data_IF_524420829814
#
_entry.id   IF_524420829814
#
_cell.length_a   1.000
_cell.length_b   1.000
_cell.length_c   1.000
_cell.angle_alpha   90.00
_cell.angle_beta   90.00
_cell.angle_gamma   90.00
#
_symmetry.space_group_name_H-M   'P 1'
#
loop_
_entity.id
_entity.type
_entity.pdbx_description
1 polymer ?
#
# COMPACT_ATOMS: atom_id res chain seq x y z
N UNK A 1 -1.54 7.97 -11.68
CA UNK A 1 -1.74 7.01 -11.73
C UNK A 1 -0.85 6.44 -12.44
N UNK A 2 -0.11 5.22 -11.92
CA UNK A 2 0.93 4.84 -12.11
C UNK A 2 1.04 3.32 -13.16
N UNK A 3 1.55 3.05 -14.10
CA UNK A 3 1.16 1.68 -14.71
C UNK A 3 1.99 0.72 -14.34
N UNK A 4 0.74 -0.14 -14.25
CA UNK A 4 1.49 -1.84 -13.11
C UNK A 4 2.14 -2.16 -14.47
N UNK A 5 4.23 -2.70 -13.76
CA UNK A 5 4.61 -3.35 -14.81
C UNK A 5 4.40 -4.91 -14.71
N UNK A 6 3.90 -5.68 -13.85
CA UNK A 6 3.38 -6.67 -13.21
C UNK A 6 1.74 -7.09 -12.81
N UNK A 7 0.99 -7.83 -13.31
CA UNK A 7 -0.01 -8.40 -12.06
C UNK A 7 0.31 -8.98 -10.75
N UNK A 8 -0.74 -8.35 -9.95
CA UNK A 8 -0.40 -8.25 -8.57
C UNK A 8 -0.99 -9.73 -8.05
N UNK A 9 -0.10 -10.31 -7.14
CA UNK A 9 -0.51 -11.67 -6.57
C UNK A 9 -0.90 -11.85 -5.08
N UNK A 10 -0.60 -9.86 -4.58
CA UNK A 10 -1.09 -9.64 -3.30
C UNK A 10 -2.21 -8.95 -2.90
N UNK A 11 -2.88 -9.59 -2.01
CA UNK A 11 -4.11 -9.04 -1.71
C UNK A 11 -4.19 -7.93 -0.96
N UNK A 12 -3.24 -7.14 -0.47
CA UNK A 12 -2.75 -5.78 -0.05
C UNK A 12 -2.98 -4.87 -1.79
N UNK A 13 -3.54 -3.69 -1.67
CA UNK A 13 -3.87 -2.65 -2.57
C UNK A 13 -3.19 -1.40 -2.48
N UNK A 14 -3.55 -0.53 -3.18
CA UNK A 14 -3.00 0.89 -3.11
C UNK A 14 -4.15 1.47 -2.08
N UNK A 15 -5.41 1.80 -2.24
CA UNK A 15 -6.08 2.66 -1.46
C UNK A 15 -6.34 1.67 -0.14
N UNK A 16 -5.91 0.70 0.39
CA UNK A 16 -6.05 0.33 1.44
C UNK A 16 -5.09 0.11 2.25
N UNK A 17 -3.72 0.61 1.65
CA UNK A 17 -2.22 0.96 2.50
C UNK A 17 -2.46 2.58 2.72
N UNK A 18 -2.99 3.17 1.94
CA UNK A 18 -3.13 4.65 1.76
C UNK A 18 -3.65 5.35 3.03
N UNK A 19 -5.09 4.19 2.88
CA UNK A 19 -6.22 4.41 4.18
C UNK A 19 -5.43 3.80 5.52
N UNK A 20 -4.48 2.92 5.50
CA UNK A 20 -3.78 2.64 6.73
C UNK A 20 -2.87 3.83 7.22
N UNK A 21 -2.43 4.13 5.94
CA UNK A 21 -0.76 5.58 6.66
C UNK A 21 -1.76 6.24 7.11
N UNK A 22 -3.36 6.97 6.38
CA UNK A 22 -3.77 7.61 7.15
C UNK A 22 -4.68 7.70 8.68
N UNK A 23 -4.93 6.47 8.49
CA UNK A 23 -5.99 6.31 9.70
C UNK A 23 -4.51 5.90 10.89
N UNK A 24 -3.37 5.33 10.62
CA UNK A 24 -1.96 4.96 11.82
C UNK A 24 -1.19 5.71 11.53
N UNK A 25 -1.11 7.01 11.38
CA UNK A 25 0.10 7.59 10.98
C UNK A 25 1.39 8.06 11.69
N UNK A 26 1.10 7.33 13.07
CA UNK A 26 2.46 6.81 13.85
C UNK A 26 2.97 6.02 13.51
N UNK A 27 2.33 5.10 12.83
CA UNK A 27 2.77 3.59 12.42
C UNK A 27 2.74 3.53 10.54
N UNK A 28 3.96 3.22 9.97
CA UNK A 28 3.82 3.57 8.78
C UNK A 28 4.37 1.92 8.22
N UNK A 29 4.51 0.93 9.76
CA UNK A 29 5.20 -0.50 9.12
C UNK A 29 4.14 -1.42 8.24
N UNK A 30 4.75 -2.07 7.38
CA UNK A 30 3.93 -3.29 6.87
C UNK A 30 3.56 -4.46 7.63
N UNK A 31 3.95 -4.54 8.89
CA UNK A 31 3.80 -4.97 9.99
C UNK A 31 2.37 -4.78 10.69
N UNK A 32 2.35 -3.48 11.24
CA UNK A 32 1.06 -3.01 11.57
C UNK A 32 -0.03 -3.10 10.64
N UNK A 33 0.08 -2.84 9.67
CA UNK A 33 -1.31 -3.32 8.77
C UNK A 33 -1.32 -4.53 8.78
N UNK A 34 -0.49 -5.38 8.57
CA UNK A 34 -1.22 -6.86 8.95
C UNK A 34 -1.68 -7.65 10.16
N UNK A 35 -1.60 -6.62 11.11
CA UNK A 35 -1.95 -7.06 12.58
C UNK A 35 -3.20 -6.58 12.51
N UNK A 36 -3.17 -5.22 12.17
CA UNK A 36 -4.94 -4.65 11.96
C UNK A 36 -5.48 -5.52 11.41
N UNK A 37 -5.19 -5.74 9.60
CA UNK A 37 -6.01 -6.63 9.00
C UNK A 37 -6.05 -8.23 9.22
N UNK A 38 -7.74 -8.47 9.25
CA UNK A 38 -7.73 -9.98 9.33
C UNK A 38 -7.65 -10.48 7.46
N UNK A 39 -6.73 -11.70 7.29
CA UNK A 39 -6.92 -12.26 6.13
C UNK A 39 -5.94 -11.61 5.72
N UNK A 40 -4.81 -10.40 5.85
CA UNK A 40 -3.93 -9.73 5.09
C UNK A 40 -2.67 -10.07 6.15
N UNK A 41 -1.60 -10.84 5.26
CA UNK A 41 -0.21 -11.38 5.80
C UNK A 41 0.78 -9.96 5.16
N UNK A 42 1.65 -9.71 5.86
CA UNK A 42 2.67 -9.09 6.24
C UNK A 42 3.44 -9.20 4.82
N UNK A 43 3.64 -10.56 4.38
CA UNK A 43 4.22 -10.81 2.82
C UNK A 43 3.23 -10.09 1.85
N UNK A 44 2.24 -10.16 1.70
CA UNK A 44 1.17 -9.44 0.88
C UNK A 44 1.40 -7.95 0.81
N UNK A 45 1.48 -7.44 1.69
CA UNK A 45 1.88 -5.82 1.57
C UNK A 45 3.22 -5.83 0.99
N UNK A 46 4.16 -6.67 1.88
CA UNK A 46 5.82 -6.38 0.94
C UNK A 46 5.87 -6.52 -0.35
N UNK A 47 5.04 -7.58 -1.28
CA UNK A 47 4.71 -8.16 -2.13
C UNK A 47 4.25 -6.79 -2.92
N UNK A 48 3.18 -6.30 -2.31
CA UNK A 48 2.46 -4.82 -3.15
C UNK A 48 3.52 -3.17 -3.19
N UNK A 49 3.96 -3.69 -2.34
CA UNK A 49 5.18 -2.40 -2.38
C UNK A 49 6.63 -2.54 -3.15
N UNK A 50 7.50 -3.73 -2.80
CA UNK A 50 8.12 -4.37 -3.35
C UNK A 50 7.84 -4.27 -5.32
N UNK A 51 6.97 -4.85 -5.68
CA UNK A 51 6.58 -4.94 -6.76
C UNK A 51 6.91 -3.83 -7.92
N UNK A 52 6.54 -2.49 -7.65
CA UNK A 52 7.05 -1.26 -8.41
C UNK A 52 7.78 -0.47 -7.74
N UNK A 53 8.25 -0.81 -6.60
CA UNK A 53 9.15 -0.05 -5.57
C UNK A 53 8.31 1.19 -5.28
N UNK A 54 6.89 1.38 -4.55
CA UNK A 54 6.63 2.18 -4.36
C UNK A 54 7.30 3.05 -3.86
N UNK A 55 7.54 4.93 -3.95
CA UNK A 55 8.05 5.81 -3.17
C UNK A 55 6.59 6.65 -2.28
N UNK A 56 6.76 7.21 -0.93
CA UNK A 56 5.80 7.77 -0.83
C UNK A 56 5.11 9.21 -1.27
N UNK A 57 6.22 9.32 -2.48
CA UNK A 57 5.35 10.73 -3.46
C UNK A 57 4.62 9.59 -4.82
N UNK A 58 4.93 8.12 -5.16
CA UNK A 58 3.85 7.67 -5.79
C UNK A 58 2.78 7.34 -5.09
N UNK A 59 2.56 6.78 -4.02
CA UNK A 59 0.96 6.30 -3.28
C UNK A 59 0.73 7.80 -2.92
N UNK A 60 1.13 9.08 -2.67
CA UNK A 60 0.46 10.61 -2.87
C UNK A 60 0.04 10.51 -4.44
N UNK A 61 0.74 10.20 -4.97
CA UNK A 61 -0.29 11.03 -6.87
C UNK A 61 -0.89 10.13 -7.48
N UNK A 62 -1.04 8.75 -6.81
CA UNK A 62 -2.21 7.80 -6.68
C UNK A 62 -3.64 8.55 -6.16
N UNK A 63 -3.63 9.31 -5.00
CA UNK A 63 -4.78 9.46 -4.86
C UNK A 63 -5.01 10.89 -4.73
N UNK A 64 -4.30 12.09 -5.31
CA UNK A 64 -4.21 13.34 -5.76
C UNK A 64 -4.69 12.90 -7.19
N UNK A 65 -5.95 12.90 -7.13
CA UNK A 65 -6.37 13.73 -8.74
C UNK A 65 -6.31 14.88 -8.72
N UNK A 66 -6.43 15.53 -9.86
CA UNK A 66 -6.60 16.90 -10.06
C UNK A 66 -7.47 17.53 -9.43
N UNK A 67 -7.82 18.61 -9.02
CA UNK A 67 -8.65 19.36 -8.96
C UNK A 67 -9.25 19.90 -10.27
#
# INVERSE_FOLDING_TARGET
>A
MREPSKPSTAKCTCSLYILFLLAEPKYVSCVRLSEVMEGLSHASVNRFLLRENYTPRDLFDEVKEPL
#
